data_IF_163961687303
#
_entry.id   IF_163961687303
#
_cell.length_a   1.000
_cell.length_b   1.000
_cell.length_c   1.000
_cell.angle_alpha   90.00
_cell.angle_beta   90.00
_cell.angle_gamma   90.00
#
_symmetry.space_group_name_H-M   'P 1'
#
loop_
_entity.id
_entity.type
_entity.pdbx_description
1 polymer ?
#
# COMPACT_ATOMS: atom_id res chain seq x y z
N UNK A 1 -6.48 -4.81 -1.30
CA UNK A 1 -7.48 -6.03 -2.16
C UNK A 1 -6.45 -6.92 -1.30
N UNK A 2 -7.70 -8.34 -0.63
CA UNK A 2 -7.13 -9.34 -0.01
C UNK A 2 -6.24 -10.47 -1.14
N UNK A 3 -5.32 -11.01 -0.46
CA UNK A 3 -4.88 -12.26 -1.61
C UNK A 3 -5.49 -13.17 -0.74
N UNK A 4 -6.39 -14.14 -1.08
CA UNK A 4 -7.14 -15.06 -1.03
C UNK A 4 -6.53 -16.62 -0.94
N UNK A 5 -5.55 -16.42 -1.64
CA UNK A 5 -4.66 -17.65 -0.84
C UNK A 5 -4.21 -17.49 -0.02
N UNK A 6 -3.37 -16.22 0.70
CA UNK A 6 -3.18 -15.82 1.89
C UNK A 6 -3.98 -15.68 2.98
N UNK A 7 -5.41 -15.51 2.56
CA UNK A 7 -6.69 -15.17 3.96
C UNK A 7 -6.69 -17.08 4.19
N UNK A 8 -6.87 -17.79 3.12
CA UNK A 8 -6.98 -18.98 3.79
C UNK A 8 -5.81 -20.00 4.49
N UNK A 9 -4.61 -19.51 4.17
CA UNK A 9 -3.47 -19.79 5.14
C UNK A 9 -3.59 -19.45 5.88
N UNK A 10 -4.08 -18.06 6.59
CA UNK A 10 -4.14 -17.42 7.77
C UNK A 10 -4.96 -18.08 8.65
N UNK A 11 -6.54 -18.16 8.08
CA UNK A 11 -7.56 -18.90 8.73
C UNK A 11 -7.17 -20.26 9.10
N UNK A 12 -6.40 -20.56 8.09
CA UNK A 12 -6.05 -22.00 8.43
C UNK A 12 -5.04 -22.93 9.36
N UNK A 13 -4.39 -21.69 9.80
CA UNK A 13 -3.15 -21.54 10.95
C UNK A 13 -3.88 -20.71 11.93
N UNK A 14 -4.77 -20.41 12.06
CA UNK A 14 -5.66 -20.19 13.13
C UNK A 14 -6.63 -20.85 13.47
N UNK A 15 -7.25 -21.50 12.55
CA UNK A 15 -8.08 -22.66 12.93
C UNK A 15 -6.94 -23.84 13.58
N UNK A 16 -5.83 -24.24 13.43
CA UNK A 16 -5.45 -25.30 14.10
C UNK A 16 -5.63 -25.25 15.40
N UNK A 17 -5.55 -23.89 16.02
CA UNK A 17 -5.78 -24.03 17.27
C UNK A 17 -7.30 -24.77 17.89
N UNK A 18 -7.97 -24.62 17.09
CA UNK A 18 -9.25 -24.95 17.21
C UNK A 18 -9.84 -26.37 18.45
N UNK A 19 -10.47 -25.96 19.22
CA UNK A 19 -10.71 -26.60 20.50
C UNK A 19 -9.18 -26.42 21.30
N UNK A 20 -8.77 -25.87 21.57
CA UNK A 20 -7.64 -25.18 22.83
C UNK A 20 -8.40 -24.39 23.99
N UNK A 21 -7.92 -24.41 25.22
CA UNK A 21 -8.41 -23.81 26.07
C UNK A 21 -8.17 -21.98 25.98
N UNK A 22 -8.95 -21.58 26.37
CA UNK A 22 -8.82 -20.01 26.55
C UNK A 22 -7.74 -19.79 28.00
N UNK A 23 -7.16 -19.02 28.01
CA UNK A 23 -6.39 -18.30 28.94
C UNK A 23 -5.16 -17.08 28.91
N UNK A 24 -5.70 -16.29 29.54
CA UNK A 24 -4.58 -14.98 29.61
C UNK A 24 -3.25 -15.26 29.73
N UNK A 25 -3.12 -15.92 30.96
CA UNK A 25 -2.19 -16.42 31.46
C UNK A 25 -1.03 -17.07 30.73
N UNK A 26 -1.09 -18.23 30.03
CA UNK A 26 -0.79 -19.50 29.45
C UNK A 26 -1.01 -18.94 28.10
N UNK A 27 -1.52 -17.74 27.60
CA UNK A 27 -2.21 -17.24 26.21
C UNK A 27 -0.52 -18.10 25.12
N UNK A 28 0.28 -18.34 25.41
CA UNK A 28 1.34 -18.46 24.47
C UNK A 28 2.02 -19.60 24.30
N UNK A 29 1.54 -20.66 25.11
CA UNK A 29 1.58 -22.18 25.68
C UNK A 29 1.70 -22.40 24.39
N UNK A 30 2.45 -23.67 23.96
CA UNK A 30 2.07 -24.55 22.97
C UNK A 30 2.21 -26.00 23.42
N UNK A 31 1.85 -26.72 23.79
CA UNK A 31 2.08 -28.39 24.36
C UNK A 31 2.05 -28.97 22.59
N UNK A 32 2.75 -30.12 22.95
CA UNK A 32 2.57 -31.08 21.96
C UNK A 32 1.32 -31.14 21.11
N UNK A 33 1.11 -30.96 20.21
CA UNK A 33 -0.19 -31.23 19.37
C UNK A 33 -1.31 -30.22 19.49
N UNK A 34 -2.53 -30.30 18.88
CA UNK A 34 -3.47 -28.78 19.82
C UNK A 34 -4.01 -29.04 21.12
N UNK A 35 -2.66 -29.25 22.19
CA UNK A 35 -2.97 -29.11 23.72
C UNK A 35 -2.49 -27.66 24.14
N UNK A 36 -3.06 -26.63 23.64
CA UNK A 36 -2.14 -25.09 24.33
C UNK A 36 -3.61 -24.41 24.38
N UNK A 37 -2.91 -22.78 25.52
CA UNK A 37 -4.01 -22.02 25.60
C UNK A 37 -3.61 -20.80 24.80
N UNK A 38 -4.89 -20.04 24.48
CA UNK A 38 -5.07 -19.01 23.25
C UNK A 38 -5.85 -18.55 24.57
N UNK A 39 -5.62 -16.69 24.75
CA UNK A 39 -6.41 -15.51 24.21
C UNK A 39 -6.95 -15.59 22.92
N UNK A 40 -7.93 -14.04 22.84
CA UNK A 40 -8.47 -13.51 21.75
C UNK A 40 -7.10 -13.16 21.20
N UNK A 41 -6.33 -12.24 21.44
CA UNK A 41 -5.40 -11.84 20.45
C UNK A 41 -3.95 -12.55 20.28
N UNK A 42 -3.44 -13.64 21.32
CA UNK A 42 -2.49 -14.95 20.86
C UNK A 42 -3.20 -15.50 20.02
N UNK A 43 -4.11 -15.83 19.47
CA UNK A 43 -4.66 -16.49 18.70
C UNK A 43 -3.93 -15.63 17.09
N UNK A 44 -4.65 -14.89 17.23
CA UNK A 44 -3.82 -14.18 15.79
C UNK A 44 -2.24 -14.05 16.09
N UNK A 45 -1.65 -13.87 16.78
CA UNK A 45 -0.37 -13.87 17.09
C UNK A 45 -0.12 -15.24 16.19
N UNK A 46 -0.24 -16.53 17.42
CA UNK A 46 0.21 -17.46 16.75
C UNK A 46 0.00 -17.62 15.22
N UNK A 47 -1.50 -17.67 14.44
CA UNK A 47 -1.55 -17.41 13.35
C UNK A 47 -0.45 -16.73 12.60
N UNK A 48 -0.20 -15.86 13.14
CA UNK A 48 1.00 -15.05 12.24
C UNK A 48 2.51 -15.61 12.38
N UNK A 49 2.83 -15.94 13.23
CA UNK A 49 3.91 -16.46 13.90
C UNK A 49 4.27 -17.90 13.45
N UNK A 50 3.09 -18.90 12.91
CA UNK A 50 3.24 -20.33 12.33
C UNK A 50 3.41 -19.74 11.07
N UNK A 51 2.90 -18.86 10.08
CA UNK A 51 2.90 -18.22 9.07
C UNK A 51 4.39 -17.24 8.63
N UNK A 52 5.36 -17.37 9.68
CA UNK A 52 6.13 -16.39 9.48
C UNK A 52 5.87 -14.73 8.76
N UNK A 53 4.36 -14.70 9.25
CA UNK A 53 4.42 -13.09 9.51
C UNK A 53 4.00 -12.39 9.81
N UNK A 54 4.33 -12.62 10.81
CA UNK A 54 5.01 -11.36 12.26
C UNK A 54 5.69 -10.87 12.10
N UNK A 55 5.45 -9.68 11.48
CA UNK A 55 6.62 -8.29 11.21
C UNK A 55 7.34 -7.60 12.05
N UNK A 56 6.59 -7.85 13.56
CA UNK A 56 6.76 -7.43 14.65
C UNK A 56 7.52 -8.11 15.51
N UNK A 57 8.58 -9.29 15.62
CA UNK A 57 8.87 -10.24 16.56
C UNK A 57 9.16 -9.46 17.78
N UNK A 58 8.71 -10.67 18.92
CA UNK A 58 8.61 -10.17 20.29
C UNK A 58 8.36 -8.97 20.54
N UNK A 59 6.94 -8.68 19.82
CA UNK A 59 5.91 -7.66 20.21
C UNK A 59 5.04 -8.46 20.26
N UNK A 60 3.89 -8.46 21.40
CA UNK A 60 2.72 -8.91 21.71
C UNK A 60 1.91 -8.60 20.80
N UNK A 61 0.94 -9.38 20.43
CA UNK A 61 -0.03 -8.87 19.43
C UNK A 61 -1.57 -8.88 21.16
N UNK A 62 -1.90 -7.72 20.98
CA UNK A 62 -2.79 -7.43 22.15
C UNK A 62 -3.82 -6.48 21.65
N UNK A 63 -5.43 -6.64 22.11
CA UNK A 63 -6.41 -6.02 21.64
C UNK A 63 -6.38 -4.16 21.73
N UNK A 64 -5.69 -3.69 22.92
CA UNK A 64 -5.18 -2.65 23.38
C UNK A 64 -4.38 -2.17 22.32
N UNK A 65 -3.30 -2.72 21.77
CA UNK A 65 -2.60 -2.29 20.62
C UNK A 65 -2.85 -2.41 19.47
N UNK A 66 -3.06 -3.38 19.10
CA UNK A 66 -4.44 -2.91 17.81
C UNK A 66 -5.20 -2.05 17.36
N UNK A 67 -6.01 -1.57 18.33
CA UNK A 67 -7.48 -0.52 19.02
C UNK A 67 -7.32 0.68 19.30
N UNK A 68 -6.35 1.07 20.01
CA UNK A 68 -5.91 1.88 20.84
C UNK A 68 -4.75 2.43 20.62
N UNK A 69 -3.12 2.08 20.73
CA UNK A 69 -1.98 2.43 20.09
C UNK A 69 -1.59 2.75 18.99
N UNK A 70 -2.24 1.81 17.83
CA UNK A 70 -2.31 1.72 16.33
C UNK A 70 -0.66 0.77 16.38
N UNK A 71 -1.33 -0.62 16.04
CA UNK A 71 -0.18 -1.38 15.41
C UNK A 71 -0.09 -1.67 13.51
N UNK A 72 0.96 -1.16 12.82
CA UNK A 72 1.14 -1.70 11.92
C UNK A 72 0.91 -2.50 11.01
N UNK A 73 1.19 -3.43 12.19
CA UNK A 73 0.29 -5.28 11.33
C UNK A 73 -1.05 -5.34 11.01
N UNK A 74 -1.77 -4.11 11.63
CA UNK A 74 -3.51 -4.24 11.01
C UNK A 74 -3.69 -2.70 10.84
N UNK A 75 -4.75 -2.67 9.77
CA UNK A 75 -5.18 -1.51 9.56
C UNK A 75 -6.51 -1.21 9.40
N UNK A 76 -6.81 -0.73 10.16
CA UNK A 76 -8.60 -0.15 10.41
C UNK A 76 -9.02 -0.27 8.97
N UNK A 77 -10.05 -0.49 8.94
CA UNK A 77 -11.02 -0.71 7.87
C UNK A 77 -13.01 -0.09 8.37
N UNK A 78 -13.52 -0.08 7.14
CA UNK A 78 -15.04 0.46 7.43
C UNK A 78 -15.62 -0.92 7.67
N UNK A 79 -16.38 -0.58 8.43
CA UNK A 79 -16.75 -2.59 8.90
C UNK A 79 -17.78 -2.74 7.71
N UNK A 80 -18.10 -1.90 7.01
CA UNK A 80 -19.14 -2.18 5.83
C UNK A 80 -18.25 -2.94 4.86
N UNK A 81 -17.01 -2.81 5.06
CA UNK A 81 -15.94 -3.53 3.74
C UNK A 81 -15.46 -4.96 4.73
N UNK A 82 -15.71 -5.08 5.36
CA UNK A 82 -15.52 -6.73 5.75
C UNK A 82 -15.33 -7.78 4.78
N UNK A 83 -14.35 -8.39 5.14
CA UNK A 83 -14.21 -9.40 4.13
C UNK A 83 -13.34 -10.68 5.05
N UNK A 84 -13.83 -12.07 4.24
CA UNK A 84 -13.22 -12.80 5.40
C UNK A 84 -11.40 -12.69 5.16
N UNK A 85 -10.99 -13.18 6.57
CA UNK A 85 -10.06 -12.89 7.04
C UNK A 85 -9.46 -11.59 7.39
N UNK A 86 -10.73 -10.70 7.71
CA UNK A 86 -10.69 -9.34 8.69
C UNK A 86 -10.63 -10.02 9.93
N UNK A 87 -10.47 -8.74 11.19
CA UNK A 87 -9.89 -8.99 12.29
C UNK A 87 -11.44 -8.06 12.53
N UNK A 88 -12.37 -9.01 13.72
CA UNK A 88 -13.86 -7.76 14.01
C UNK A 88 -13.15 -7.53 15.75
N UNK A 89 -13.35 -6.20 15.85
CA UNK A 89 -13.21 -5.97 17.47
C UNK A 89 -14.00 -5.51 18.38
N UNK A 90 -13.36 -5.45 19.59
CA UNK A 90 -14.39 -4.77 20.48
C UNK A 90 -13.92 -4.73 21.80
N UNK A 91 -14.24 -3.26 22.49
CA UNK A 91 -13.55 -2.70 23.76
C UNK A 91 -14.85 -2.35 24.52
N UNK A 92 -15.37 -3.06 25.88
CA UNK A 92 -15.23 -2.15 27.10
C UNK A 92 -15.52 -2.74 28.14
N UNK A 93 -14.47 -1.32 28.82
CA UNK A 93 -14.11 -0.75 29.72
C UNK A 93 -15.07 -1.01 30.95
N UNK A 94 -14.38 -1.66 32.28
CA UNK A 94 -15.32 -1.80 33.53
C UNK A 94 -14.27 -1.45 34.56
N UNK A 95 -15.48 -0.95 35.43
CA UNK A 95 -14.28 -0.35 36.79
C UNK A 95 -12.62 0.12 36.23
N UNK A 96 -12.45 1.38 35.13
CA UNK A 96 -11.50 1.59 35.05
C UNK A 96 -10.59 0.78 34.33
N UNK A 97 -10.87 -0.92 34.48
CA UNK A 97 -9.90 -1.57 33.40
C UNK A 97 -10.11 -1.85 31.79
N UNK A 98 -9.64 -1.87 30.85
CA UNK A 98 -9.58 -1.89 29.88
C UNK A 98 -9.40 -3.61 29.05
N UNK A 99 -11.11 -4.10 29.05
CA UNK A 99 -11.19 -5.01 28.29
C UNK A 99 -11.50 -5.20 26.69
N UNK A 100 -10.67 -5.54 26.05
CA UNK A 100 -10.86 -5.69 24.56
C UNK A 100 -10.96 -7.64 24.27
N UNK A 101 -11.38 -7.27 22.66
CA UNK A 101 -11.61 -8.50 22.58
C UNK A 101 -11.35 -8.58 20.88
N UNK A 102 -11.12 -9.56 20.39
CA UNK A 102 -11.01 -9.81 19.06
C UNK A 102 -11.53 -11.08 17.98
N UNK A 103 -11.79 -11.18 17.18
CA UNK A 103 -12.15 -12.92 16.49
C UNK A 103 -11.68 -12.57 14.73
N UNK A 104 -11.31 -13.28 14.44
CA UNK A 104 -11.38 -13.27 12.93
C UNK A 104 -12.75 -13.72 11.79
N UNK A 105 -13.09 -12.87 11.11
CA UNK A 105 -13.79 -13.02 10.46
C UNK A 105 -14.35 -14.00 9.42
N UNK A 106 -14.74 -15.29 9.07
CA UNK A 106 -15.21 -16.29 8.42
C UNK A 106 -15.69 -16.28 7.13
N UNK A 107 -16.54 -14.79 7.33
CA UNK A 107 -17.88 -14.70 6.18
C UNK A 107 -19.10 -15.57 6.71
N UNK A 108 -20.23 -15.02 6.43
CA UNK A 108 -21.40 -15.92 6.32
C UNK A 108 -21.74 -15.97 8.04
N UNK A 109 -21.88 -14.41 8.36
CA UNK A 109 -21.50 -14.36 9.99
C UNK A 109 -21.03 -15.18 10.96
N UNK A 110 -20.25 -15.29 10.35
CA UNK A 110 -19.41 -16.51 11.67
C UNK A 110 -17.89 -15.61 11.87
N UNK A 111 -17.18 -16.32 13.23
CA UNK A 111 -15.86 -15.32 13.54
C UNK A 111 -15.13 -16.21 14.45
N UNK A 112 -14.21 -16.59 14.00
CA UNK A 112 -13.12 -17.46 14.45
C UNK A 112 -12.38 -17.08 15.95
N UNK A 113 -12.68 -17.15 16.86
CA UNK A 113 -12.42 -16.07 18.00
C UNK A 113 -11.69 -17.37 19.42
N UNK A 114 -11.36 -16.99 20.47
CA UNK A 114 -10.87 -17.69 21.80
C UNK A 114 -11.65 -16.78 22.96
N UNK A 115 -12.93 -17.66 23.36
CA UNK A 115 -13.53 -16.82 24.18
C UNK A 115 -13.60 -17.84 25.51
N UNK A 116 -13.99 -18.17 26.78
CA UNK A 116 -13.62 -18.73 28.01
C UNK A 116 -14.01 -20.01 28.08
N UNK A 117 -15.23 -20.44 26.80
CA UNK A 117 -15.96 -21.32 26.45
C UNK A 117 -15.43 -22.15 25.46
N UNK A 118 -14.10 -21.64 24.78
CA UNK A 118 -12.91 -22.47 24.14
C UNK A 118 -12.57 -21.81 22.66
N UNK A 119 -11.73 -22.56 21.95
CA UNK A 119 -11.31 -21.29 20.83
C UNK A 119 -12.64 -22.35 19.74
N UNK A 120 -12.54 -21.41 19.02
CA UNK A 120 -13.69 -22.12 17.76
C UNK A 120 -14.69 -21.13 17.26
N UNK A 121 -15.59 -21.73 16.45
CA UNK A 121 -16.25 -20.61 15.23
C UNK A 121 -18.23 -20.16 16.34
N UNK A 122 -18.30 -18.84 15.80
CA UNK A 122 -19.30 -18.51 16.80
C UNK A 122 -19.94 -17.80 15.90
N UNK A 123 -21.25 -17.57 16.17
CA UNK A 123 -21.75 -16.38 15.57
C UNK A 123 -21.57 -14.68 15.64
N UNK A 124 -21.56 -14.10 14.30
CA UNK A 124 -21.15 -12.71 14.78
C UNK A 124 -21.88 -11.91 15.43
N UNK A 125 -22.76 -12.09 15.78
CA UNK A 125 -24.20 -11.21 16.47
C UNK A 125 -24.17 -11.77 17.75
N UNK A 126 -23.16 -12.09 18.50
CA UNK A 126 -22.52 -13.06 19.64
C UNK A 126 -21.98 -11.72 20.41
N UNK A 127 -21.70 -10.65 19.62
CA UNK A 127 -20.81 -9.36 20.16
C UNK A 127 -21.09 -7.83 19.01
N UNK A 128 -21.79 -7.20 19.88
CA UNK A 128 -21.81 -5.78 19.28
C UNK A 128 -20.49 -5.47 19.20
N UNK A 129 -19.97 -5.97 17.92
CA UNK A 129 -18.84 -5.39 17.03
C UNK A 129 -18.52 -4.20 16.89
N UNK A 130 -17.22 -2.95 16.80
CA UNK A 130 -16.98 -1.56 16.94
C UNK A 130 -16.94 -1.03 15.65
N UNK A 131 -15.31 -1.80 15.46
CA UNK A 131 -14.08 -2.14 14.56
C UNK A 131 -13.63 -3.06 13.94
N UNK A 132 -13.52 -2.84 12.75
CA UNK A 132 -13.05 -4.16 12.06
C UNK A 132 -11.18 -3.60 11.71
N UNK A 133 -10.35 -4.53 11.35
CA UNK A 133 -8.83 -4.68 10.71
C UNK A 133 -8.43 -5.29 9.64
N UNK A 134 -7.66 -5.29 9.02
CA UNK A 134 -7.25 -5.89 7.90
C UNK A 134 -5.41 -6.70 8.20
N UNK A 135 -5.63 -7.36 8.75
CA UNK A 135 -4.00 -8.05 8.57
C UNK A 135 -3.43 -7.59 7.51
N UNK A 136 -2.38 -6.67 7.60
CA UNK A 136 -1.61 -6.02 6.55
C UNK A 136 -0.82 -7.51 5.51
N UNK A 137 -0.24 -7.99 6.42
CA UNK A 137 0.71 -9.81 5.79
C UNK A 137 -0.60 -10.57 4.94
N UNK A 138 -1.69 -10.17 4.70
CA UNK A 138 -2.93 -11.00 3.94
C UNK A 138 -3.10 -9.70 2.13
N UNK A 139 -2.78 -8.44 2.67
CA UNK A 139 -3.04 -8.17 1.34
C UNK A 139 -1.97 -8.29 0.54
N UNK A 140 -2.69 -8.53 -0.93
CA UNK A 140 -1.83 -8.55 -2.61
C UNK A 140 -0.87 -7.56 -1.97
N UNK A 141 0.43 -8.07 -1.85
CA UNK A 141 1.33 -7.03 -1.94
C UNK A 141 1.77 -6.33 -3.05
N UNK A 142 1.28 -4.55 -2.83
CA UNK A 142 1.18 -4.00 -3.63
C UNK A 142 2.30 -4.50 -5.00
N UNK A 143 2.30 -4.73 -6.17
CA UNK A 143 2.69 -5.01 -7.23
C UNK A 143 3.59 -4.24 -7.59
N UNK A 144 5.29 -4.22 -7.43
CA UNK A 144 6.41 -2.66 -6.98
C UNK A 144 5.77 -2.39 -8.66
N UNK A 145 4.90 -1.00 -8.29
CA UNK A 145 4.56 -0.36 -8.95
C UNK A 145 5.39 0.33 -10.26
N UNK A 146 5.17 -0.38 -11.32
CA UNK A 146 6.44 -0.75 -12.24
C UNK A 146 5.71 0.95 -13.42
N UNK A 147 6.56 1.78 -12.53
CA UNK A 147 5.73 3.29 -13.37
C UNK A 147 7.09 3.21 -14.06
N UNK A 148 6.45 3.76 -15.49
CA UNK A 148 7.65 4.45 -16.68
C UNK A 148 7.45 5.60 -16.46
N UNK A 149 8.90 6.03 -16.70
CA UNK A 149 9.22 7.47 -16.64
C UNK A 149 8.29 8.49 -17.67
N UNK A 150 7.86 9.07 -17.70
CA UNK A 150 6.76 10.19 -18.23
C UNK A 150 6.51 11.25 -17.56
N UNK A 151 7.51 12.74 -18.29
CA UNK A 151 6.76 13.68 -17.64
C UNK A 151 5.81 14.83 -18.85
N UNK A 152 5.04 14.58 -18.04
CA UNK A 152 3.70 15.87 -19.18
C UNK A 152 3.51 16.58 -17.90
N UNK A 153 2.33 17.83 -18.68
CA UNK A 153 1.27 18.33 -17.53
C UNK A 153 0.04 17.71 -17.95
N UNK A 154 -0.75 17.68 -16.82
CA UNK A 154 -2.20 17.31 -17.16
C UNK A 154 -3.42 18.31 -16.75
N UNK A 155 -4.37 18.01 -16.93
CA UNK A 155 -5.50 18.85 -16.46
C UNK A 155 -6.77 18.31 -16.06
N UNK A 156 -7.05 17.52 -14.62
CA UNK A 156 -7.98 17.44 -14.25
C UNK A 156 -9.56 18.00 -15.04
N UNK A 157 -10.32 16.60 -15.55
CA UNK A 157 -11.16 16.69 -16.08
C UNK A 157 -12.35 16.35 -15.05
N UNK A 158 -12.28 15.44 -13.40
CA UNK A 158 -13.38 15.10 -13.05
C UNK A 158 -13.56 16.39 -11.97
N UNK A 159 -14.98 16.33 -11.73
CA UNK A 159 -15.77 17.07 -10.66
C UNK A 159 -14.42 17.20 -9.61
N UNK A 160 -14.09 16.59 -8.75
CA UNK A 160 -13.07 15.53 -7.81
C UNK A 160 -12.32 14.78 -8.12
N UNK A 161 -10.88 14.55 -8.21
CA UNK A 161 -10.35 13.65 -8.87
C UNK A 161 -9.29 13.29 -7.20
N UNK A 162 -9.41 11.66 -6.88
CA UNK A 162 -8.87 11.31 -5.56
C UNK A 162 -7.58 11.13 -6.21
N UNK A 163 -6.49 11.57 -5.14
CA UNK A 163 -5.25 11.81 -4.80
C UNK A 163 -4.78 10.41 -4.18
N UNK A 164 -3.89 8.88 -4.54
CA UNK A 164 -4.27 8.20 -3.75
C UNK A 164 -2.79 7.91 -3.49
N UNK A 165 -2.10 7.01 -2.15
CA UNK A 165 -1.15 6.42 -2.12
C UNK A 165 -0.33 5.25 -3.23
N UNK A 166 -1.13 4.79 -3.89
CA UNK A 166 -0.83 3.76 -4.86
C UNK A 166 -1.64 3.57 -6.27
N UNK A 167 -1.38 3.33 -7.03
CA UNK A 167 -2.06 3.41 -8.47
C UNK A 167 -3.33 2.35 -8.62
N UNK A 168 -4.29 2.11 -7.20
CA UNK A 168 -5.70 1.22 -7.26
C UNK A 168 -6.55 2.12 -6.17
N UNK A 169 -7.96 1.53 -6.83
CA UNK A 169 -8.60 2.47 -6.52
C UNK A 169 -9.00 2.27 -4.92
N UNK A 170 -8.54 1.00 -4.23
CA UNK A 170 -8.69 0.93 -2.95
C UNK A 170 -7.53 1.15 -1.85
N UNK A 171 -6.49 1.87 -2.57
CA UNK A 171 -5.24 2.38 -1.75
C UNK A 171 -5.50 3.63 -1.15
N UNK A 172 -4.90 4.07 0.00
CA UNK A 172 -5.77 5.16 0.91
C UNK A 172 -5.39 6.49 0.08
N UNK A 173 -6.35 7.10 0.76
CA UNK A 173 -6.64 8.77 -0.31
C UNK A 173 -6.35 9.59 0.65
N UNK A 174 -5.12 10.45 -0.24
CA UNK A 174 -4.40 11.43 0.26
C UNK A 174 -4.87 12.84 0.34
N UNK A 175 -5.75 13.04 -0.49
CA UNK A 175 -6.73 13.88 -0.89
C UNK A 175 -7.57 14.04 -2.03
N UNK A 176 -7.78 15.33 -2.45
CA UNK A 176 -8.76 15.38 -3.95
C UNK A 176 -8.08 16.46 -4.73
N UNK A 177 -8.49 16.13 -5.98
CA UNK A 177 -8.20 17.40 -6.88
C UNK A 177 -9.01 18.25 -7.32
N UNK A 178 -9.21 19.32 -8.03
CA UNK A 178 -10.52 19.49 -8.46
C UNK A 178 -10.35 19.82 -10.60
N UNK A 179 -11.66 20.02 -10.71
CA UNK A 179 -11.93 20.27 -12.00
C UNK A 179 -11.24 21.37 -12.14
N UNK A 180 -10.40 21.10 -13.62
CA UNK A 180 -9.44 22.06 -14.53
C UNK A 180 -8.13 22.57 -13.47
N UNK A 181 -7.91 21.54 -12.51
CA UNK A 181 -6.59 22.05 -11.69
C UNK A 181 -5.35 21.07 -12.10
N UNK A 182 -4.16 22.13 -13.01
CA UNK A 182 -2.90 21.51 -13.19
C UNK A 182 -2.25 20.60 -12.75
N UNK A 183 -1.93 19.49 -13.06
CA UNK A 183 -0.55 19.01 -12.28
C UNK A 183 0.22 17.93 -13.04
N UNK A 184 1.79 18.37 -12.72
CA UNK A 184 2.56 17.50 -12.77
C UNK A 184 2.81 16.36 -12.99
N UNK A 185 2.73 15.67 -14.09
CA UNK A 185 2.63 14.34 -14.16
C UNK A 185 4.03 13.54 -14.27
N UNK A 186 5.03 12.63 -13.30
CA UNK A 186 6.19 12.43 -13.39
C UNK A 186 6.43 10.86 -13.86
N UNK A 187 5.15 9.80 -13.91
CA UNK A 187 5.03 8.65 -14.72
C UNK A 187 4.01 7.79 -14.97
N UNK A 188 4.05 7.09 -15.30
CA UNK A 188 2.75 6.35 -15.82
C UNK A 188 2.63 4.86 -15.25
N UNK A 189 1.87 4.25 -14.19
CA UNK A 189 1.54 3.33 -13.96
C UNK A 189 -0.02 2.27 -14.28
N UNK A 190 0.11 1.48 -14.97
CA UNK A 190 -1.42 0.80 -15.43
C UNK A 190 -2.36 1.74 -15.22
N UNK A 191 -3.02 2.69 -16.07
CA UNK A 191 -3.81 3.58 -16.54
C UNK A 191 -4.07 4.62 -14.95
N UNK A 192 -2.55 4.98 -14.14
CA UNK A 192 -2.18 5.58 -13.55
C UNK A 192 -0.94 6.55 -13.49
N UNK A 193 -1.40 7.97 -13.26
CA UNK A 193 -0.34 8.91 -13.43
C UNK A 193 0.13 8.63 -12.13
N UNK A 194 1.46 9.09 -12.05
CA UNK A 194 2.24 9.26 -10.80
C UNK A 194 2.47 10.75 -10.66
N UNK A 195 2.33 11.42 -9.44
CA UNK A 195 2.56 13.14 -9.38
C UNK A 195 3.32 13.39 -8.20
N UNK A 196 3.67 14.60 -7.82
CA UNK A 196 3.59 14.75 -6.90
C UNK A 196 2.65 15.47 -6.20
N UNK A 197 2.75 15.15 -4.87
CA UNK A 197 1.57 16.03 -3.75
C UNK A 197 1.55 15.69 -2.65
N UNK A 198 1.96 17.38 -2.09
CA UNK A 198 2.54 17.98 -0.87
C UNK A 198 3.76 17.55 -0.82
N UNK A 199 4.68 17.27 -1.43
CA UNK A 199 6.07 16.66 -1.20
C UNK A 199 6.52 14.75 -1.61
N UNK A 200 5.31 14.69 -1.74
CA UNK A 200 5.28 12.99 -1.73
C UNK A 200 5.18 12.83 -2.61
N UNK A 201 5.50 11.27 -3.37
CA UNK A 201 4.71 10.57 -4.90
C UNK A 201 3.18 10.29 -4.39
N UNK A 202 2.29 10.26 -5.44
CA UNK A 202 0.95 10.01 -5.15
C UNK A 202 0.43 9.48 -6.46
N UNK A 203 -0.34 8.77 -7.14
CA UNK A 203 -1.38 8.67 -8.11
C UNK A 203 -2.25 9.18 -8.33
N UNK A 204 -2.64 9.22 -9.47
CA UNK A 204 -3.96 9.72 -9.80
C UNK A 204 -4.77 8.89 -11.04
N UNK A 205 -5.92 8.54 -11.48
CA UNK A 205 -6.56 8.03 -12.35
C UNK A 205 -6.33 9.07 -13.83
N UNK A 206 -5.51 7.69 -14.39
CA UNK A 206 -5.07 8.96 -16.15
C UNK A 206 -6.10 8.60 -16.68
N UNK A 207 -7.28 8.61 -16.60
CA UNK A 207 -9.05 8.38 -17.26
C UNK A 207 -9.97 9.42 -16.53
N UNK A 208 -9.06 10.26 -15.64
CA UNK A 208 -9.35 11.69 -15.87
C UNK A 208 -8.86 12.47 -15.36
N UNK A 209 -7.52 12.36 -16.63
CA UNK A 209 -6.57 13.88 -16.71
C UNK A 209 -6.71 14.12 -17.89
N UNK A 210 -7.15 14.52 -18.83
CA UNK A 210 -6.58 15.24 -20.14
C UNK A 210 -4.80 15.98 -19.77
N UNK A 211 -4.06 15.28 -20.75
CA UNK A 211 -2.63 15.47 -20.98
C UNK A 211 -2.62 16.98 -21.92
N UNK A 212 -2.31 18.12 -20.86
CA UNK A 212 -1.56 19.21 -22.18
C UNK A 212 -0.38 18.91 -22.57
N UNK A 213 -1.19 18.88 -24.11
CA UNK A 213 -0.15 18.63 -24.88
C UNK A 213 1.33 19.92 -25.21
N UNK A 214 2.35 19.41 -24.93
CA UNK A 214 3.43 20.29 -24.49
C UNK A 214 4.05 20.42 -26.25
N UNK A 215 4.60 21.67 -26.10
CA UNK A 215 4.88 22.10 -27.59
C UNK A 215 6.16 21.24 -27.66
N UNK A 216 6.10 20.57 -28.76
CA UNK A 216 7.22 19.53 -28.56
C UNK A 216 8.35 20.32 -29.61
N UNK A 217 9.77 20.54 -29.25
CA UNK A 217 10.59 21.62 -29.76
C UNK A 217 11.70 20.64 -30.36
N UNK A 218 11.87 20.32 -31.81
CA UNK A 218 12.68 19.46 -32.01
C UNK A 218 13.63 20.32 -32.67
N UNK A 219 14.43 19.07 -33.30
CA UNK A 219 16.14 19.12 -33.95
C UNK A 219 16.66 20.22 -32.81
N UNK A 220 17.02 19.83 -31.93
CA UNK A 220 17.94 20.19 -30.18
C UNK A 220 19.42 19.99 -30.92
N UNK A 221 20.13 20.48 -31.89
CA UNK A 221 21.78 20.11 -31.54
C UNK A 221 22.15 19.76 -29.95
N UNK A 222 22.74 18.32 -29.61
CA UNK A 222 23.29 18.12 -28.50
C UNK A 222 24.90 17.84 -28.90
N UNK A 223 25.47 18.57 -28.71
CA UNK A 223 27.29 18.64 -28.79
C UNK A 223 27.92 17.74 -27.58
N UNK A 224 28.83 17.31 -27.62
CA UNK A 224 29.68 16.69 -26.89
C UNK A 224 31.14 17.24 -27.43
N UNK A 225 31.78 18.36 -26.18
CA UNK A 225 33.18 18.73 -26.59
C UNK A 225 33.28 19.34 -27.78
N UNK A 226 32.39 20.20 -28.09
CA UNK A 226 31.60 21.01 -29.00
C UNK A 226 31.03 20.15 -30.33
N UNK A 227 31.49 19.38 -30.26
CA UNK A 227 31.38 18.74 -31.77
C UNK A 227 29.74 18.39 -31.29
N UNK A 228 29.04 18.19 -32.29
CA UNK A 228 27.31 17.42 -33.03
C UNK A 228 27.52 16.34 -32.80
N UNK A 229 26.43 15.52 -31.82
CA UNK A 229 26.80 14.23 -31.86
C UNK A 229 25.39 13.87 -32.55
N UNK A 230 24.26 14.23 -31.51
CA UNK A 230 22.86 13.83 -32.46
C UNK A 230 22.09 14.68 -32.02
N UNK A 231 21.03 14.80 -32.64
CA UNK A 231 19.46 16.06 -32.49
C UNK A 231 19.23 15.30 -31.65
N UNK A 232 18.02 15.78 -30.58
CA UNK A 232 17.36 15.76 -30.10
C UNK A 232 16.32 16.77 -29.76
N UNK A 233 15.16 16.62 -29.15
CA UNK A 233 14.12 17.37 -28.90
C UNK A 233 13.29 17.54 -27.48
N UNK A 234 12.86 18.63 -27.32
CA UNK A 234 12.44 18.88 -25.57
C UNK A 234 10.78 18.46 -25.49
N UNK A 235 9.79 18.30 -24.82
CA UNK A 235 9.38 18.02 -23.92
C UNK A 235 9.09 18.62 -23.00
N UNK A 236 7.97 19.42 -22.14
CA UNK A 236 8.08 19.91 -20.84
C UNK A 236 9.58 20.15 -20.28
N UNK A 237 10.51 21.22 -20.96
CA UNK A 237 11.45 21.73 -20.46
C UNK A 237 12.56 20.64 -20.52
N UNK A 238 12.16 19.13 -20.86
CA UNK A 238 13.38 17.95 -20.64
C UNK A 238 13.96 17.65 -22.37
N UNK A 239 14.97 17.65 -22.53
CA UNK A 239 15.54 17.47 -23.73
C UNK A 239 15.83 15.83 -23.75
N UNK A 240 15.01 15.65 -24.75
CA UNK A 240 15.49 13.92 -25.30
C UNK A 240 16.16 13.78 -26.01
N UNK A 241 16.75 12.31 -26.18
CA UNK A 241 17.19 11.85 -27.16
C UNK A 241 17.05 10.21 -27.44
N UNK A 242 17.09 10.10 -28.64
CA UNK A 242 16.23 8.24 -29.03
C UNK A 242 18.02 7.47 -29.43
N UNK A 243 17.96 6.47 -28.75
CA UNK A 243 19.18 6.06 -28.40
C UNK A 243 18.82 4.25 -28.82
N UNK A 244 18.66 3.67 -29.52
CA UNK A 244 18.58 2.17 -30.10
C UNK A 244 16.85 2.19 -29.67
N UNK A 245 16.24 3.28 -30.35
CA UNK A 245 14.53 3.14 -30.37
C UNK A 245 14.26 3.74 -28.96
N UNK A 246 14.58 3.73 -28.24
CA UNK A 246 14.05 4.28 -26.89
C UNK A 246 14.72 5.91 -26.67
N UNK A 247 13.66 6.78 -25.98
CA UNK A 247 13.53 8.15 -25.95
C UNK A 247 14.17 8.13 -24.28
N UNK A 248 15.37 8.74 -24.04
CA UNK A 248 16.41 9.00 -22.92
C UNK A 248 16.69 10.22 -22.94
N UNK A 249 16.32 10.74 -21.32
CA UNK A 249 16.64 12.54 -20.90
C UNK A 249 17.97 12.30 -21.08
N UNK A 250 18.51 13.23 -22.14
CA UNK A 250 20.03 13.23 -21.52
C UNK A 250 20.79 13.75 -21.14
N UNK A 251 20.47 14.78 -20.07
CA UNK A 251 20.84 15.58 -18.69
C UNK A 251 21.27 13.77 -17.59
N UNK A 252 19.91 13.19 -17.74
CA UNK A 252 20.62 12.26 -16.54
C UNK A 252 20.79 10.90 -17.35
N UNK A 253 21.27 10.86 -18.72
CA UNK A 253 22.09 10.06 -19.15
C UNK A 253 23.56 10.35 -18.90
N UNK A 254 24.38 11.81 -19.06
CA UNK A 254 25.69 11.55 -19.38
C UNK A 254 25.90 12.49 -18.02
N UNK A 255 25.02 13.11 -17.08
CA UNK A 255 25.36 13.59 -15.59
C UNK A 255 26.24 12.05 -14.81
N UNK A 256 24.92 11.00 -15.57
CA UNK A 256 25.47 9.54 -14.01
C UNK A 256 26.73 9.08 -15.09
N UNK A 257 27.43 9.12 -15.72
CA UNK A 257 28.92 9.05 -16.73
C UNK A 257 29.65 10.48 -16.00
N UNK A 258 29.32 11.45 -15.39
CA UNK A 258 30.28 12.01 -14.74
C UNK A 258 30.83 13.74 -15.58
N UNK A 259 29.58 13.61 -16.99
CA UNK A 259 29.64 14.52 -17.51
C UNK A 259 29.07 15.99 -17.18
N UNK A 260 29.48 17.10 -17.55
CA UNK A 260 28.50 18.68 -17.72
C UNK A 260 27.86 18.33 -18.49
N UNK A 261 26.59 19.11 -17.99
CA UNK A 261 25.23 19.17 -19.25
C UNK A 261 24.91 20.42 -18.68
N UNK A 262 25.22 21.21 -19.82
CA UNK A 262 24.53 22.61 -20.10
C UNK A 262 23.69 23.11 -21.18
N UNK A 263 22.43 24.00 -21.30
CA UNK A 263 21.71 24.28 -21.91
C UNK A 263 22.32 25.88 -22.44
N UNK A 264 22.66 25.92 -23.85
CA UNK A 264 23.20 27.45 -24.11
C UNK A 264 23.07 27.58 -25.66
N UNK A 265 22.53 28.45 -26.46
CA UNK A 265 22.28 29.24 -27.73
C UNK A 265 21.66 28.51 -28.12
N UNK A 266 20.35 27.93 -27.55
CA UNK A 266 19.49 26.62 -28.13
C UNK A 266 19.99 25.61 -28.49
N UNK A 267 21.03 24.80 -27.82
CA UNK A 267 21.87 23.72 -27.84
C UNK A 267 21.95 23.10 -26.17
N UNK A 268 22.03 21.49 -26.82
CA UNK A 268 22.80 20.96 -25.05
C UNK A 268 24.00 20.80 -25.29
N UNK A 269 24.83 21.40 -24.61
CA UNK A 269 26.60 21.14 -24.24
C UNK A 269 26.97 20.44 -23.32
N UNK A 270 27.47 19.63 -23.52
CA UNK A 270 28.42 18.04 -22.73
C UNK A 270 29.66 18.41 -22.80
N UNK A 271 30.47 18.59 -21.78
CA UNK A 271 31.15 18.44 -21.46
C UNK A 271 32.07 17.18 -20.90
N UNK A 272 33.22 16.72 -20.81
CA UNK A 272 33.43 15.39 -20.47
C UNK A 272 34.85 15.34 -20.16
#
# INVERSE_FOLDING_TARGET
MLDKNKVEKFITAAMFYDGNRYSQRWRMTEKQGKAGYSDCSSLIEKALNKLNWNTRKGVAVTTHRMGVEGDRRFREIPYKSLERGDLVWYRNDKNGKYFGHVGIYLGNNKVFEAIYAGIGTYPISRIKWQRAFRVVALEVADKKIQVTPFSAKGKVRAKLLNVRESNHTNSLRLGQLRLGQEINITGKADGWFEINYNGRKAYVSGAYVDLISSKVIENIPILINGKEFKRGYIINGITYTRINGKDMPVRRIFESIGADVAWQDNKVKISM
#
